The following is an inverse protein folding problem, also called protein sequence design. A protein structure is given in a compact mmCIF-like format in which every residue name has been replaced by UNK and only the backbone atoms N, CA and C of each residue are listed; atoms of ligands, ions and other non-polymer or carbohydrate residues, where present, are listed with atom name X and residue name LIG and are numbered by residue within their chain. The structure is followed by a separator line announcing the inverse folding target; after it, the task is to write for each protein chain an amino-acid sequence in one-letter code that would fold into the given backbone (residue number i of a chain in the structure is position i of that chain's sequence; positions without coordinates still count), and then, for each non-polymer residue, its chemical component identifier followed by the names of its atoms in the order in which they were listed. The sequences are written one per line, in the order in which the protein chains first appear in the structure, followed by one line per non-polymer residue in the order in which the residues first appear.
data_IF_133589764778
#
_entry.id   IF_133589764778
#
_cell.length_a   1.000
_cell.length_b   1.000
_cell.length_c   1.000
_cell.angle_alpha   90.00
_cell.angle_beta   90.00
_cell.angle_gamma   90.00
#
_symmetry.space_group_name_H-M   'P 1'
#
loop_
_entity.id
_entity.type
_entity.pdbx_description
1 polymer ?
#
# COMPACT_ATOMS: atom_id res chain seq x y z
N UNK A 1 27.38 -44.84 -11.40
CA UNK A 1 27.06 -43.76 -12.80
C UNK A 1 25.30 -42.81 -12.61
N UNK A 2 24.76 -43.94 -12.29
CA UNK A 2 23.36 -42.99 -11.89
C UNK A 2 23.27 -41.58 -10.93
N UNK A 3 24.16 -41.61 -9.30
CA UNK A 3 23.98 -41.08 -8.74
C UNK A 3 24.51 -39.49 -9.20
N UNK A 4 25.73 -39.67 -9.78
CA UNK A 4 25.75 -38.31 -10.77
C UNK A 4 25.04 -37.91 -12.05
N UNK A 5 24.43 -38.65 -12.80
CA UNK A 5 23.15 -37.86 -13.43
C UNK A 5 21.57 -37.37 -12.86
N UNK A 6 21.62 -37.77 -11.82
CA UNK A 6 20.64 -37.50 -10.87
C UNK A 6 21.06 -36.10 -10.32
N UNK A 7 22.06 -36.33 -9.51
CA UNK A 7 23.21 -34.97 -9.40
C UNK A 7 22.77 -33.64 -10.54
N UNK A 8 23.55 -34.04 -11.63
CA UNK A 8 23.52 -33.16 -12.50
C UNK A 8 22.26 -32.83 -12.73
N UNK A 9 20.93 -33.13 -13.31
CA UNK A 9 19.94 -32.77 -12.98
C UNK A 9 19.21 -32.20 -12.09
N UNK A 10 19.25 -32.44 -10.91
CA UNK A 10 18.95 -31.82 -9.76
C UNK A 10 19.41 -29.93 -9.83
N UNK A 11 21.17 -29.87 -9.91
CA UNK A 11 21.64 -28.84 -10.06
C UNK A 11 21.43 -28.29 -11.24
N UNK A 12 21.22 -28.73 -12.80
CA UNK A 12 20.42 -27.92 -13.50
C UNK A 12 19.16 -27.18 -13.47
N UNK A 13 17.77 -28.03 -12.98
CA UNK A 13 16.50 -27.73 -12.36
C UNK A 13 16.64 -26.62 -11.72
N UNK A 14 17.59 -26.86 -10.98
CA UNK A 14 18.06 -25.63 -9.26
C UNK A 14 18.10 -24.38 -10.48
N UNK A 15 19.45 -24.20 -11.46
CA UNK A 15 19.97 -23.68 -12.25
C UNK A 15 18.67 -22.57 -12.93
N UNK A 16 17.94 -23.44 -13.88
CA UNK A 16 16.78 -23.33 -14.53
C UNK A 16 15.79 -22.67 -13.55
N UNK A 17 15.62 -22.76 -12.43
CA UNK A 17 14.28 -22.76 -11.42
C UNK A 17 14.83 -21.13 -10.89
N UNK A 18 16.57 -20.60 -10.83
CA UNK A 18 17.00 -19.25 -10.38
C UNK A 18 17.18 -18.51 -11.86
N UNK A 19 17.16 -18.72 -13.24
CA UNK A 19 17.10 -18.27 -14.31
C UNK A 19 15.24 -17.94 -14.75
N UNK A 20 14.97 -18.44 -14.13
CA UNK A 20 13.24 -18.25 -14.44
C UNK A 20 13.16 -16.52 -14.32
N UNK A 21 13.07 -15.58 -15.10
CA UNK A 21 13.23 -13.86 -15.20
C UNK A 21 12.18 -13.75 -13.81
N UNK A 22 12.20 -12.93 -13.15
CA UNK A 22 10.89 -12.31 -12.50
C UNK A 22 9.45 -11.86 -13.12
N UNK A 23 10.06 -11.87 -14.75
CA UNK A 23 8.91 -11.83 -15.47
C UNK A 23 7.77 -12.45 -15.45
N UNK A 24 7.61 -13.71 -14.71
CA UNK A 24 6.59 -14.62 -14.75
C UNK A 24 5.19 -14.21 -13.64
N UNK A 25 5.95 -13.11 -12.21
CA UNK A 25 4.39 -12.50 -11.86
C UNK A 25 4.21 -10.90 -13.07
N UNK A 26 4.10 -10.51 -13.91
CA UNK A 26 4.08 -9.46 -14.33
C UNK A 26 2.40 -9.81 -15.49
N UNK A 27 2.07 -11.13 -15.04
CA UNK A 27 1.02 -12.03 -15.90
C UNK A 27 -0.60 -11.20 -15.92
N UNK A 28 -0.75 -10.19 -14.98
CA UNK A 28 -1.94 -9.19 -14.89
C UNK A 28 -1.69 -8.04 -15.34
N UNK A 29 -0.87 -7.45 -15.63
CA UNK A 29 -1.22 -6.03 -16.25
C UNK A 29 -2.11 -5.45 -17.39
N UNK A 30 -2.89 -5.23 -16.72
CA UNK A 30 -3.50 -4.54 -18.27
C UNK A 30 -3.25 -3.71 -19.09
N UNK A 31 -3.73 -4.07 -20.58
CA UNK A 31 -3.22 -3.06 -21.04
C UNK A 31 -3.76 -1.84 -20.96
N UNK A 32 -2.95 -0.64 -21.98
CA UNK A 32 -3.19 0.71 -21.33
C UNK A 32 -4.25 1.23 -21.91
N UNK A 33 -5.06 2.04 -21.40
CA UNK A 33 -6.32 2.34 -21.66
C UNK A 33 -6.48 4.24 -22.65
N UNK A 34 -6.14 4.11 -24.09
CA UNK A 34 -6.08 4.96 -24.84
C UNK A 34 -7.25 5.91 -24.84
N UNK A 35 -8.73 5.44 -24.45
CA UNK A 35 -10.17 5.82 -24.61
C UNK A 35 -9.77 7.30 -23.96
N UNK A 36 -10.07 8.04 -24.97
CA UNK A 36 -10.86 9.26 -24.65
C UNK A 36 -12.36 9.21 -23.92
N UNK A 37 -12.81 10.63 -23.99
CA UNK A 37 -14.28 10.46 -23.38
C UNK A 37 -15.06 10.07 -24.58
N UNK A 38 -16.24 9.06 -24.71
CA UNK A 38 -16.61 8.68 -25.87
C UNK A 38 -17.99 10.04 -26.61
N UNK A 39 -18.12 10.39 -27.31
CA UNK A 39 -19.72 10.75 -27.74
C UNK A 39 -20.76 10.55 -27.77
N UNK A 40 -20.79 9.00 -27.68
CA UNK A 40 -21.94 8.50 -27.49
C UNK A 40 -21.77 7.20 -26.97
N UNK A 41 -23.16 6.48 -26.33
CA UNK A 41 -22.88 5.52 -25.31
C UNK A 41 -23.83 4.47 -25.43
N UNK A 42 -23.85 3.31 -25.59
CA UNK A 42 -24.61 2.49 -25.47
C UNK A 42 -26.21 2.54 -24.50
N UNK A 43 -25.51 2.93 -23.12
CA UNK A 43 -26.93 3.63 -22.17
C UNK A 43 -26.30 4.85 -21.46
N UNK A 44 -27.74 5.62 -21.14
CA UNK A 44 -27.24 6.91 -20.18
C UNK A 44 -28.45 6.24 -19.12
N UNK A 45 -27.93 6.58 -18.34
CA UNK A 45 -29.13 6.50 -16.55
C UNK A 45 -28.68 7.74 -16.06
N UNK A 46 -29.95 8.32 -15.45
CA UNK A 46 -29.69 9.33 -14.77
C UNK A 46 -30.13 8.71 -13.17
N UNK A 47 -29.84 8.96 -12.61
CA UNK A 47 -30.03 8.32 -10.93
C UNK A 47 -30.61 9.28 -10.04
N UNK A 48 -30.93 10.70 -10.54
CA UNK A 48 -32.32 11.10 -10.19
C UNK A 48 -33.63 10.49 -10.31
N UNK A 49 -33.55 9.80 -11.21
CA UNK A 49 -34.72 9.19 -11.79
C UNK A 49 -34.81 7.54 -11.28
N UNK A 50 -33.95 6.33 -10.86
CA UNK A 50 -33.46 5.42 -9.83
C UNK A 50 -34.50 5.53 -8.80
N UNK A 51 -35.04 4.61 -8.67
CA UNK A 51 -36.21 4.45 -7.18
C UNK A 51 -35.58 2.73 -6.78
N UNK A 52 -34.33 2.70 -7.20
CA UNK A 52 -33.88 0.55 -6.98
C UNK A 52 -32.53 0.65 -7.31
N UNK A 53 -32.19 -0.35 -6.57
CA UNK A 53 -30.76 -1.22 -7.04
C UNK A 53 -30.49 -0.98 -8.65
N UNK A 54 -29.41 -0.16 -9.06
CA UNK A 54 -28.84 -0.51 -10.76
C UNK A 54 -28.28 -1.58 -11.21
N UNK A 55 -28.86 -2.35 -11.69
CA UNK A 55 -27.55 -3.61 -12.29
C UNK A 55 -27.47 -3.51 -13.63
N UNK A 56 -25.97 -4.04 -13.81
CA UNK A 56 -25.25 -3.58 -15.34
C UNK A 56 -24.77 -5.45 -15.36
N UNK A 57 -25.77 -5.36 -16.45
CA UNK A 57 -25.18 -6.78 -16.61
C UNK A 57 -24.76 -7.66 -18.55
N UNK A 58 -24.06 -6.45 -18.86
CA UNK A 58 -23.52 -6.55 -19.62
C UNK A 58 -22.22 -5.94 -20.34
N UNK A 59 -21.27 -6.26 -20.81
CA UNK A 59 -19.83 -5.32 -21.39
C UNK A 59 -20.40 -3.78 -22.48
N UNK A 60 -21.28 -3.20 -22.03
CA UNK A 60 -21.64 -2.02 -23.12
C UNK A 60 -21.36 -1.21 -22.14
N UNK A 61 -21.01 0.17 -23.24
CA UNK A 61 -20.87 1.62 -22.25
C UNK A 61 -21.75 2.28 -22.10
N UNK A 62 -21.59 2.69 -20.89
CA UNK A 62 -22.65 3.53 -20.28
C UNK A 62 -21.88 5.23 -19.57
N UNK A 63 -23.00 5.99 -19.56
CA UNK A 63 -23.33 6.83 -19.06
C UNK A 63 -24.33 6.95 -17.91
N UNK A 64 -23.51 7.64 -16.56
CA UNK A 64 -24.33 7.47 -15.85
C UNK A 64 -24.33 8.61 -15.01
N UNK A 65 -24.99 9.44 -14.49
CA UNK A 65 -25.36 10.84 -13.88
C UNK A 65 -25.69 10.49 -13.37
N UNK A 66 -24.98 11.47 -12.21
CA UNK A 66 -25.80 12.04 -10.70
C UNK A 66 -26.39 13.47 -10.68
N UNK A 67 -26.62 14.08 -9.54
CA UNK A 67 -27.40 15.11 -9.44
C UNK A 67 -26.87 16.08 -9.66
N UNK A 68 -27.15 17.19 -9.95
CA UNK A 68 -26.67 18.77 -10.10
C UNK A 68 -26.61 19.46 -8.62
N UNK A 69 -27.34 18.73 -8.04
CA UNK A 69 -27.23 19.22 -6.62
C UNK A 69 -26.59 18.10 -5.70
N UNK A 70 -24.95 19.21 -4.76
CA UNK A 70 -24.31 18.69 -4.27
C UNK A 70 -24.67 17.70 -2.92
N UNK A 71 -25.96 17.95 -2.37
CA UNK A 71 -26.17 17.58 -1.18
C UNK A 71 -27.30 16.02 -1.90
N UNK A 72 -27.23 15.84 -2.74
CA UNK A 72 -28.17 14.47 -3.21
C UNK A 72 -27.31 13.15 -3.31
N UNK A 73 -27.96 12.30 -2.84
CA UNK A 73 -27.18 10.88 -2.83
C UNK A 73 -27.92 10.11 -3.26
N UNK A 74 -27.84 9.27 -4.19
CA UNK A 74 -28.45 7.97 -4.67
C UNK A 74 -28.34 6.50 -3.56
N UNK A 75 -29.92 6.59 -3.01
CA UNK A 75 -29.48 5.60 -1.81
C UNK A 75 -29.88 4.61 -2.14
N UNK A 76 -29.58 4.03 -3.31
CA UNK A 76 -29.48 2.28 -3.58
C UNK A 76 -27.84 2.20 -3.90
N UNK A 77 -27.62 1.04 -4.38
CA UNK A 77 -26.51 0.84 -4.92
C UNK A 77 -26.25 0.21 -6.31
N UNK A 78 -24.71 0.69 -7.16
CA UNK A 78 -24.69 -0.05 -8.40
C UNK A 78 -24.23 -1.19 -8.59
N UNK A 79 -24.84 -2.28 -8.78
CA UNK A 79 -24.52 -3.58 -8.67
C UNK A 79 -24.07 -3.78 -10.17
N UNK A 80 -22.50 -4.51 -10.54
CA UNK A 80 -21.95 -5.25 -11.82
C UNK A 80 -21.83 -6.53 -11.47
N UNK A 81 -22.47 -7.28 -12.44
CA UNK A 81 -22.87 -8.67 -12.00
C UNK A 81 -23.23 -8.94 -13.43
N UNK A 82 -22.34 -10.19 -13.79
CA UNK A 82 -22.43 -11.19 -15.09
C UNK A 82 -23.20 -11.80 -15.49
N UNK A 83 -23.75 -12.17 -13.80
CA UNK A 83 -24.36 -13.27 -14.04
C UNK A 83 -23.71 -14.84 -14.34
N UNK A 84 -22.76 -15.06 -14.18
CA UNK A 84 -21.88 -16.13 -14.10
C UNK A 84 -20.99 -15.82 -15.76
N UNK A 85 -21.62 -14.86 -16.02
CA UNK A 85 -20.55 -14.76 -17.49
C UNK A 85 -19.44 -13.55 -17.15
N UNK A 86 -18.29 -13.40 -17.87
CA UNK A 86 -17.11 -12.50 -17.60
C UNK A 86 -18.05 -11.39 -18.86
N UNK A 87 -17.99 -10.07 -17.79
CA UNK A 87 -18.04 -8.99 -18.75
C UNK A 87 -17.33 -8.32 -18.23
N UNK A 88 -16.78 -7.25 -19.20
CA UNK A 88 -16.33 -5.74 -19.04
C UNK A 88 -16.85 -4.94 -19.33
N UNK A 89 -18.26 -3.99 -18.14
CA UNK A 89 -18.82 -2.83 -19.42
C UNK A 89 -17.30 -1.58 -18.63
N UNK A 90 -17.58 -0.57 -19.58
CA UNK A 90 -17.04 0.90 -19.69
C UNK A 90 -17.92 1.79 -18.94
N UNK A 91 -17.90 2.42 -17.69
CA UNK A 91 -18.74 2.76 -17.04
C UNK A 91 -18.19 4.40 -16.54
N UNK A 92 -18.57 5.65 -17.52
CA UNK A 92 -18.65 6.55 -17.29
C UNK A 92 -19.52 7.25 -15.98
N UNK A 93 -19.33 7.58 -15.55
CA UNK A 93 -19.75 8.35 -13.96
C UNK A 93 -19.22 9.73 -13.74
N UNK A 94 -20.09 10.60 -14.31
CA UNK A 94 -20.56 11.94 -14.36
C UNK A 94 -21.45 12.52 -12.59
N UNK A 95 -20.44 12.87 -11.87
CA UNK A 95 -21.04 13.88 -10.51
C UNK A 95 -21.82 12.71 -10.05
N UNK A 96 -21.57 11.23 -9.59
CA UNK A 96 -22.09 9.97 -8.70
C UNK A 96 -21.89 10.74 -7.40
N UNK A 97 -23.04 10.92 -6.72
CA UNK A 97 -22.66 11.03 -5.53
C UNK A 97 -23.70 9.74 -4.53
N UNK A 98 -23.17 8.88 -4.70
CA UNK A 98 -23.58 7.05 -3.57
C UNK A 98 -23.36 6.91 -2.31
N UNK A 99 -24.37 7.00 -1.67
CA UNK A 99 -24.68 6.58 -0.15
C UNK A 99 -25.09 5.19 -0.24
N UNK A 100 -23.90 4.04 0.13
CA UNK A 100 -24.71 2.47 0.26
C UNK A 100 -25.80 2.53 1.43
N UNK A 101 -26.57 1.21 0.62
CA UNK A 101 -27.70 0.86 1.94
C UNK A 101 -27.11 0.39 2.41
N UNK A 102 -28.03 0.23 4.06
CA UNK A 102 -27.20 -0.35 5.28
C UNK A 102 -26.41 -1.72 4.98
N UNK A 103 -27.10 -2.64 4.03
CA UNK A 103 -26.31 -4.12 3.88
C UNK A 103 -25.34 -4.24 2.40
N UNK A 104 -25.49 -3.23 2.37
CA UNK A 104 -23.87 -3.32 1.12
C UNK A 104 -22.90 -2.03 0.76
N UNK A 105 -22.11 -2.20 -0.31
CA UNK A 105 -21.26 -1.72 -0.61
C UNK A 105 -22.37 -0.66 -1.55
N UNK A 106 -21.59 0.98 -1.60
CA UNK A 106 -22.04 1.85 -2.93
C UNK A 106 -22.14 1.55 -4.13
N UNK A 107 -20.42 1.17 -4.70
CA UNK A 107 -21.02 0.23 -6.14
C UNK A 107 -19.96 -1.09 -5.70
N UNK A 108 -20.53 -2.08 -6.49
CA UNK A 108 -20.41 -3.68 -5.99
C UNK A 108 -20.06 -4.49 -7.38
N UNK A 109 -18.84 -4.71 -7.81
CA UNK A 109 -18.33 -5.86 -8.74
C UNK A 109 -18.51 -7.11 -8.21
N UNK A 110 -19.32 -7.88 -8.71
CA UNK A 110 -20.04 -9.22 -8.43
C UNK A 110 -19.89 -10.24 -9.04
N UNK A 111 -19.32 -11.59 -8.16
CA UNK A 111 -19.00 -12.48 -9.37
C UNK A 111 -17.95 -12.81 -10.19
N UNK A 112 -17.03 -12.11 -10.02
CA UNK A 112 -15.96 -12.08 -11.02
C UNK A 112 -15.82 -11.03 -12.08
N UNK A 113 -16.49 -10.21 -12.08
CA UNK A 113 -17.20 -9.49 -12.93
C UNK A 113 -15.79 -8.11 -13.32
N UNK A 114 -15.27 -7.96 -13.95
CA UNK A 114 -14.47 -6.82 -14.49
C UNK A 114 -15.42 -5.82 -14.76
N UNK A 115 -14.50 -4.53 -14.51
CA UNK A 115 -15.38 -2.97 -15.07
C UNK A 115 -14.07 -1.67 -15.10
N UNK A 116 -14.36 -1.12 -15.88
CA UNK A 116 -13.72 0.61 -16.07
C UNK A 116 -14.45 1.18 -15.66
N UNK A 117 -13.96 2.02 -14.77
CA UNK A 117 -15.13 3.16 -14.36
C UNK A 117 -14.31 4.33 -14.73
N UNK A 118 -14.83 4.90 -15.59
CA UNK A 118 -14.23 6.59 -15.34
C UNK A 118 -15.19 7.68 -14.74
N UNK A 119 -14.28 8.00 -13.60
CA UNK A 119 -15.20 9.28 -13.39
C UNK A 119 -14.76 10.88 -13.95
N UNK A 120 -15.73 11.26 -14.78
CA UNK A 120 -15.84 12.16 -15.28
C UNK A 120 -16.96 13.67 -15.03
N UNK A 121 -16.37 14.67 -15.78
CA UNK A 121 -17.49 15.82 -15.51
C UNK A 121 -17.26 16.46 -14.13
N UNK A 122 -17.76 15.93 -13.04
CA UNK A 122 -17.83 16.31 -11.96
C UNK A 122 -17.64 15.42 -11.05
N UNK A 123 -16.93 16.51 -9.57
CA UNK A 123 -16.82 15.40 -8.64
C UNK A 123 -17.53 14.25 -7.99
N UNK A 124 -16.98 13.12 -7.70
CA UNK A 124 -17.95 11.83 -7.11
C UNK A 124 -17.57 11.58 -6.10
N UNK A 125 -18.49 10.93 -5.75
CA UNK A 125 -18.52 10.77 -3.71
C UNK A 125 -19.08 9.12 -3.32
N UNK A 126 -18.15 8.32 -3.01
CA UNK A 126 -18.91 7.29 -2.56
C UNK A 126 -19.05 6.40 -1.29
N UNK A 127 -19.87 5.94 -0.30
CA UNK A 127 -19.62 6.06 0.89
C UNK A 127 -20.23 4.46 0.88
N UNK A 128 -19.44 4.13 2.03
CA UNK A 128 -19.88 2.44 1.92
C UNK A 128 -20.87 2.22 3.25
N UNK A 129 -21.39 1.20 3.68
CA UNK A 129 -22.02 0.95 4.78
C UNK A 129 -20.89 0.30 5.83
N UNK A 130 -21.67 0.35 7.46
CA UNK A 130 -20.18 -0.50 8.14
C UNK A 130 -19.19 -1.04 7.97
N UNK A 131 -19.77 -2.29 7.67
CA UNK A 131 -19.21 -3.57 7.24
C UNK A 131 -18.81 -3.67 5.91
N UNK A 132 -18.96 -2.50 5.01
CA UNK A 132 -18.53 -2.71 3.65
C UNK A 132 -17.46 -1.69 3.15
N UNK A 133 -16.62 -1.94 1.82
CA UNK A 133 -16.32 -1.17 1.06
C UNK A 133 -17.08 0.12 0.29
N UNK A 134 -16.82 0.97 0.02
CA UNK A 134 -17.55 1.84 -0.59
C UNK A 134 -17.21 1.59 -2.21
N UNK A 135 -16.53 1.01 -2.95
CA UNK A 135 -16.20 0.76 -4.04
C UNK A 135 -15.59 -0.77 -3.96
N UNK A 136 -16.62 -1.58 -3.76
CA UNK A 136 -16.20 -3.01 -3.50
C UNK A 136 -15.78 -3.91 -5.13
N UNK A 137 -14.26 -4.89 -4.68
CA UNK A 137 -13.90 -5.63 -5.90
C UNK A 137 -12.91 -6.59 -4.74
N UNK A 138 -14.19 -7.83 -4.51
CA UNK A 138 -13.69 -8.37 -3.59
C UNK A 138 -13.43 -9.93 -3.65
N UNK A 139 -13.20 -10.59 -5.01
CA UNK A 139 -13.16 -11.34 -5.92
C UNK A 139 -11.82 -11.10 -6.21
N UNK A 140 -11.15 -12.71 -6.42
CA UNK A 140 -9.56 -13.26 -7.45
C UNK A 140 -10.31 -12.68 -9.16
N UNK A 141 -11.18 -13.43 -9.20
CA UNK A 141 -11.37 -12.92 -10.60
C UNK A 141 -11.97 -11.91 -10.82
N UNK A 142 -11.82 -11.33 -12.51
CA UNK A 142 -11.90 -10.19 -13.15
C UNK A 142 -11.34 -9.16 -12.43
N UNK A 143 -11.43 -7.78 -12.88
CA UNK A 143 -10.52 -6.32 -12.14
C UNK A 143 -11.25 -5.51 -12.25
N UNK A 144 -11.02 -4.35 -11.43
CA UNK A 144 -11.30 -3.34 -11.13
C UNK A 144 -10.42 -2.36 -12.18
N UNK A 145 -10.35 -1.59 -13.05
CA UNK A 145 -9.78 0.04 -13.00
C UNK A 145 -10.21 0.88 -12.94
N UNK A 146 -9.96 1.95 -12.48
CA UNK A 146 -10.38 3.04 -11.43
C UNK A 146 -9.69 4.26 -12.48
N UNK A 147 -10.22 4.84 -13.52
CA UNK A 147 -9.73 6.28 -13.84
C UNK A 147 -10.70 7.77 -13.75
N UNK A 148 -9.82 8.44 -13.12
CA UNK A 148 -10.35 9.85 -13.19
C UNK A 148 -10.05 11.00 -13.65
N UNK A 149 -10.68 11.45 -14.18
CA UNK A 149 -10.48 12.59 -15.59
C UNK A 149 -9.29 13.84 -14.34
N UNK A 150 -8.47 14.50 -14.86
CA UNK A 150 -7.82 15.66 -14.75
C UNK A 150 -8.81 16.63 -14.23
N UNK A 151 -8.77 17.12 -12.92
CA UNK A 151 -9.47 18.08 -12.90
C UNK A 151 -10.43 17.31 -11.64
N UNK A 152 -10.90 16.40 -12.06
CA UNK A 152 -12.15 15.45 -11.11
C UNK A 152 -11.43 14.75 -10.03
N UNK A 153 -12.25 14.77 -8.82
CA UNK A 153 -11.94 14.00 -7.58
C UNK A 153 -12.73 12.96 -7.80
N UNK A 154 -12.47 11.90 -7.46
CA UNK A 154 -13.45 10.53 -6.30
C UNK A 154 -13.03 10.43 -5.07
N UNK A 155 -14.21 10.37 -4.31
CA UNK A 155 -13.83 10.21 -2.66
C UNK A 155 -14.40 9.25 -2.21
N UNK A 156 -13.84 8.50 -1.59
CA UNK A 156 -14.43 6.51 -1.45
C UNK A 156 -14.07 6.76 -0.01
N UNK A 157 -15.51 6.72 0.44
CA UNK A 157 -15.04 6.50 2.17
C UNK A 157 -16.04 4.94 2.59
N UNK A 158 -14.95 4.03 3.01
CA UNK A 158 -15.30 2.32 3.56
C UNK A 158 -16.33 3.06 4.97
N UNK A 159 -17.10 2.13 5.28
CA UNK A 159 -17.02 1.61 6.30
C UNK A 159 -16.58 1.23 7.50
N UNK A 160 -16.66 1.03 9.00
CA UNK A 160 -16.13 0.71 9.69
C UNK A 160 -14.88 0.06 9.76
N UNK A 161 -15.44 -1.61 9.09
CA UNK A 161 -14.85 -2.40 8.80
C UNK A 161 -14.70 -2.43 7.44
N UNK A 162 -14.66 -2.17 6.29
CA UNK A 162 -14.73 -2.33 5.03
C UNK A 162 -13.47 -1.45 4.59
N UNK A 163 -13.22 -1.17 3.08
CA UNK A 163 -11.55 -0.50 2.76
C UNK A 163 -12.49 0.62 1.94
N UNK A 164 -11.98 1.59 1.64
CA UNK A 164 -12.16 2.96 0.38
C UNK A 164 -12.30 2.63 -0.69
N UNK A 165 -11.66 1.55 -0.99
CA UNK A 165 -11.94 0.68 -2.68
C UNK A 165 -10.90 -0.37 -2.60
N UNK A 166 -12.14 -1.37 -2.31
CA UNK A 166 -11.09 -3.00 -2.55
C UNK A 166 -12.42 -3.91 -1.51
N UNK A 167 -11.97 -4.15 -0.49
CA UNK A 167 -12.45 -5.37 0.29
C UNK A 167 -13.47 -4.87 1.42
N UNK A 168 -14.52 -5.64 1.80
CA UNK A 168 -15.28 -5.62 2.81
C UNK A 168 -14.64 -6.38 4.00
N UNK A 169 -15.85 -6.31 5.08
CA UNK A 169 -15.19 -7.19 6.25
C UNK A 169 -14.92 -9.01 6.01
N UNK A 170 -14.48 -9.48 6.21
CA UNK A 170 -14.11 -11.08 6.36
C UNK A 170 -15.40 -11.65 7.31
N UNK A 171 -15.95 -12.45 6.63
CA UNK A 171 -17.08 -13.58 7.39
C UNK A 171 -18.45 -12.70 7.55
N UNK A 172 -18.64 -11.80 6.33
CA UNK A 172 -19.83 -11.50 6.41
C UNK A 172 -21.22 -12.34 5.76
N UNK A 173 -22.04 -12.92 5.76
CA UNK A 173 -23.12 -13.61 5.46
C UNK A 173 -23.11 -13.32 3.30
N UNK A 174 -23.02 -14.02 2.87
CA UNK A 174 -22.55 -13.91 1.03
C UNK A 174 -21.77 -13.11 0.71
N UNK A 175 -20.59 -12.34 1.75
CA UNK A 175 -19.16 -11.98 1.11
C UNK A 175 -18.00 -12.64 1.45
N UNK A 176 -17.57 -13.66 1.78
CA UNK A 176 -16.83 -14.05 2.70
C UNK A 176 -15.40 -14.26 2.34
N UNK A 177 -14.97 -12.93 1.09
CA UNK A 177 -14.03 -12.66 0.87
C UNK A 177 -13.63 -11.41 1.21
N UNK A 178 -13.18 -10.59 2.62
CA UNK A 178 -13.04 -9.07 2.64
C UNK A 178 -11.44 -8.69 1.84
N UNK A 179 -11.20 -9.57 0.50
CA UNK A 179 -10.08 -8.92 -0.03
C UNK A 179 -10.17 -8.02 -0.73
N UNK A 180 -9.27 -7.09 -1.27
CA UNK A 180 -9.29 -6.04 -2.15
C UNK A 180 -8.18 -6.35 -3.66
N UNK A 181 -8.58 -7.26 -4.29
CA UNK A 181 -7.61 -7.88 -4.79
C UNK A 181 -7.96 -7.71 -6.90
N UNK A 182 -6.73 -7.59 -7.60
CA UNK A 182 -6.89 -6.98 -9.21
C UNK A 182 -7.07 -5.66 -9.26
N UNK A 183 -6.79 -4.14 -8.46
CA UNK A 183 -7.28 -3.22 -8.42
C UNK A 183 -6.05 -2.05 -9.14
N UNK A 184 -6.67 -1.48 -10.34
CA UNK A 184 -5.70 -1.30 -11.39
C UNK A 184 -6.12 0.36 -10.91
N UNK A 185 -5.19 1.56 -11.16
CA UNK A 185 -5.75 2.76 -10.91
C UNK A 185 -4.95 3.73 -11.83
N UNK A 186 -5.41 4.60 -12.57
CA UNK A 186 -4.78 5.23 -13.89
C UNK A 186 -4.30 4.73 -14.79
N UNK A 187 -3.59 4.99 -15.81
CA UNK A 187 -3.21 4.82 -17.07
C UNK A 187 -1.88 5.29 -16.93
N UNK A 188 -0.94 4.82 -17.94
CA UNK A 188 0.87 5.06 -18.41
C UNK A 188 0.20 6.30 -19.60
N UNK A 189 -0.95 5.28 -20.94
CA UNK A 189 -0.91 6.04 -21.93
C UNK A 189 -1.56 7.16 -22.35
N UNK A 190 -1.86 7.89 -21.11
CA UNK A 190 -2.40 9.21 -21.58
C UNK A 190 -3.05 9.73 -20.02
N UNK A 191 -2.15 11.42 -19.95
CA UNK A 191 -2.96 12.06 -18.90
C UNK A 191 -4.06 12.78 -18.43
N UNK A 192 -4.91 12.19 -19.26
CA UNK A 192 -6.29 12.68 -19.94
C UNK A 192 -7.03 11.77 -18.11
N UNK A 193 -6.53 11.01 -17.71
CA UNK A 193 -6.57 10.45 -16.19
C UNK A 193 -5.90 10.63 -15.14
N UNK A 194 -5.38 11.63 -14.83
CA UNK A 194 -4.52 11.93 -13.49
C UNK A 194 -4.97 12.98 -12.81
N UNK A 195 -6.81 12.64 -12.33
CA UNK A 195 -7.60 13.13 -11.93
C UNK A 195 -6.80 12.79 -9.97
N UNK A 196 -7.72 13.07 -9.10
CA UNK A 196 -7.63 13.03 -7.72
C UNK A 196 -8.73 11.65 -6.96
N UNK A 197 -8.01 10.56 -6.62
CA UNK A 197 -8.51 9.95 -5.96
C UNK A 197 -8.45 9.87 -4.15
N UNK A 198 -9.30 10.11 -3.44
CA UNK A 198 -9.44 10.34 -1.97
C UNK A 198 -9.91 8.69 -1.16
N UNK A 199 -9.26 7.86 -0.80
CA UNK A 199 -9.85 6.68 -0.62
C UNK A 199 -9.47 6.61 1.17
N UNK A 200 -10.35 6.46 1.78
CA UNK A 200 -10.46 6.20 3.22
C UNK A 200 -11.44 5.40 3.64
N UNK A 201 -10.55 4.50 4.51
CA UNK A 201 -11.20 3.51 4.93
C UNK A 201 -11.60 3.45 6.42
N UNK A 202 -12.59 3.05 6.92
CA UNK A 202 -13.10 2.98 7.95
C UNK A 202 -11.73 2.46 9.24
N UNK A 203 -12.22 2.18 10.31
CA UNK A 203 -11.04 1.61 11.65
C UNK A 203 -10.16 0.60 11.25
N UNK A 204 -10.53 -0.69 10.72
CA UNK A 204 -10.32 -1.95 10.36
C UNK A 204 -9.71 -2.49 9.30
N UNK A 205 -10.32 -1.29 8.29
CA UNK A 205 -10.41 -1.80 6.52
C UNK A 205 -8.85 -1.18 6.26
N UNK A 206 -8.36 -1.15 4.79
CA UNK A 206 -7.11 -0.44 4.29
C UNK A 206 -8.11 0.88 3.06
N UNK A 207 -7.40 1.87 3.01
CA UNK A 207 -7.73 2.66 2.41
C UNK A 207 -8.36 2.22 0.94
N UNK A 208 -6.98 1.49 0.34
CA UNK A 208 -6.92 0.61 -0.78
C UNK A 208 -6.79 -0.33 -0.91
N UNK A 209 -7.23 -1.63 -0.49
CA UNK A 209 -7.58 -3.10 -0.68
C UNK A 209 -8.56 -4.15 0.30
N UNK A 210 -7.65 -4.34 1.50
CA UNK A 210 -8.50 -5.32 2.03
C UNK A 210 -9.50 -4.98 3.38
N UNK A 211 -10.46 -5.34 3.26
CA UNK A 211 -11.20 -4.83 4.60
C UNK A 211 -10.45 -5.98 6.16
N UNK A 212 -11.32 -5.82 6.68
CA UNK A 212 -10.89 -6.67 8.05
C UNK A 212 -11.18 -8.27 8.47
N UNK A 213 -9.70 -8.36 8.26
CA UNK A 213 -9.19 -9.64 8.12
C UNK A 213 -8.81 -10.01 6.53
N UNK A 214 -8.67 -9.02 5.38
CA UNK A 214 -8.80 -9.29 4.37
C UNK A 214 -6.88 -8.63 3.82
N UNK A 215 -6.98 -9.69 2.76
CA UNK A 215 -6.03 -9.37 1.73
C UNK A 215 -5.79 -8.06 0.95
N UNK A 216 -5.08 -7.05 0.67
CA UNK A 216 -5.01 -6.66 -0.40
C UNK A 216 -3.91 -6.75 -1.33
N UNK A 217 -3.85 -7.42 -2.44
CA UNK A 217 -3.54 -8.11 -3.20
C UNK A 217 -3.26 -7.76 -5.40
N UNK A 218 -2.28 -7.71 -5.49
CA UNK A 218 -2.24 -7.50 -6.99
C UNK A 218 -3.07 -5.68 -7.41
N UNK A 219 -2.31 -4.62 -6.89
CA UNK A 219 -2.72 -3.51 -6.60
C UNK A 219 -1.95 -2.60 -7.58
N UNK A 220 -2.59 -2.10 -8.42
CA UNK A 220 -1.16 -1.38 -9.56
C UNK A 220 -1.55 0.18 -9.95
N UNK A 221 -0.83 0.68 -9.55
CA UNK A 221 -0.93 2.42 -10.04
C UNK A 221 -0.03 3.06 -10.55
N UNK A 222 -0.87 3.44 -11.89
CA UNK A 222 0.07 4.34 -13.08
C UNK A 222 -0.16 5.28 -13.14
N UNK A 223 -1.00 6.43 -12.35
CA UNK A 223 -1.28 7.52 -12.54
C UNK A 223 -1.91 7.94 -11.57
N UNK A 224 -2.32 9.76 -11.81
CA UNK A 224 -3.07 10.27 -10.62
C UNK A 224 -2.68 10.40 -9.78
N UNK A 225 -3.49 10.98 -8.94
CA UNK A 225 -3.30 11.96 -7.48
C UNK A 225 -3.96 10.69 -6.26
N UNK A 226 -3.58 10.01 -5.63
CA UNK A 226 -4.08 9.28 -4.71
C UNK A 226 -3.46 9.66 -3.31
N UNK A 227 -4.72 9.85 -2.63
CA UNK A 227 -4.79 10.11 -1.37
C UNK A 227 -5.65 9.38 -0.33
N UNK A 228 -4.46 8.18 0.02
CA UNK A 228 -5.26 7.47 0.99
C UNK A 228 -4.76 6.55 2.00
N UNK A 229 -6.11 6.70 2.95
CA UNK A 229 -5.74 6.31 4.33
C UNK A 229 -6.77 5.30 4.67
N UNK A 230 -6.15 4.64 6.04
CA UNK A 230 -6.45 4.19 7.14
C UNK A 230 -6.73 4.83 8.27
N UNK A 231 -7.90 5.15 8.71
CA UNK A 231 -8.52 5.87 10.13
C UNK A 231 -6.84 5.15 11.12
N UNK A 232 -6.93 3.69 11.23
CA UNK A 232 -6.61 3.07 12.79
C UNK A 232 -5.48 2.25 12.24
N UNK A 233 -6.17 0.98 12.27
CA UNK A 233 -5.42 -0.63 11.78
C UNK A 233 -5.38 -1.40 10.37
N UNK A 234 -5.70 -0.71 9.54
CA UNK A 234 -5.73 -1.08 8.44
C UNK A 234 -4.52 -0.59 7.07
N UNK A 235 -3.68 -0.96 6.55
CA UNK A 235 -3.07 -0.36 5.78
C UNK A 235 -3.35 1.05 5.10
N UNK A 236 -2.97 1.88 4.53
CA UNK A 236 -3.05 2.40 3.92
C UNK A 236 -3.34 2.37 2.24
N UNK A 237 -2.24 1.74 1.44
CA UNK A 237 -2.71 0.60 0.31
C UNK A 237 -1.95 -0.62 1.18
N UNK A 238 -3.45 -1.87 0.30
CA UNK A 238 -2.67 -3.37 0.96
C UNK A 238 -3.19 -3.96 2.10
N UNK A 239 -3.22 -4.68 3.10
CA UNK A 239 -4.03 -5.37 3.94
C UNK A 239 -5.25 -4.41 4.93
N UNK A 240 -6.35 -4.40 5.03
CA UNK A 240 -7.28 -4.15 6.24
C UNK A 240 -6.15 -5.21 7.63
N UNK A 241 -6.82 -4.74 8.78
CA UNK A 241 -6.51 -5.46 10.24
C UNK A 241 -6.31 -6.51 10.08
N UNK A 242 -5.02 -7.56 10.08
CA UNK A 242 -5.21 -9.26 10.23
C UNK A 242 -5.07 -9.66 9.01
N UNK A 243 -4.88 -8.61 7.97
CA UNK A 243 -4.34 -8.51 6.48
C UNK A 243 -3.23 -8.77 5.66
N UNK A 244 -2.48 -9.12 4.58
CA UNK A 244 -0.85 -9.07 4.28
C UNK A 244 -1.64 -7.73 3.20
N UNK A 245 -0.56 -7.38 2.97
CA UNK A 245 -0.42 -6.43 1.69
C UNK A 245 0.54 -7.08 0.75
N UNK A 246 0.57 -7.29 -0.63
CA UNK A 246 0.99 -8.35 -1.38
C UNK A 246 0.89 -7.99 -2.87
N UNK A 247 1.84 -8.42 -3.68
CA UNK A 247 1.77 -7.87 -4.90
C UNK A 247 1.14 -6.03 -5.53
N UNK A 248 2.34 -5.09 -4.61
CA UNK A 248 1.69 -4.06 -4.96
C UNK A 248 2.48 -3.37 -5.65
N UNK A 249 1.80 -2.68 -6.73
CA UNK A 249 3.09 -2.15 -7.83
C UNK A 249 2.54 -0.56 -7.86
N UNK A 250 3.54 0.38 -7.58
CA UNK A 250 3.91 1.32 -7.92
C UNK A 250 4.37 1.97 -9.34
N UNK A 251 3.87 2.19 -10.45
CA UNK A 251 4.86 2.64 -11.78
C UNK A 251 4.87 4.21 -12.11
N UNK A 252 3.87 5.09 -11.05
CA UNK A 252 3.77 6.33 -11.24
C UNK A 252 3.07 7.05 -11.00
N UNK A 253 2.36 8.05 -10.75
CA UNK A 253 1.53 9.08 -10.06
C UNK A 253 2.34 9.71 -8.76
N UNK A 254 1.14 10.46 -8.22
CA UNK A 254 1.45 10.68 -6.68
C UNK A 254 0.89 10.34 -5.64
N UNK A 255 1.23 9.51 -4.82
CA UNK A 255 0.50 8.23 -4.15
C UNK A 255 1.18 8.95 -2.41
N UNK A 256 0.10 9.46 -1.52
CA UNK A 256 0.16 9.83 -0.05
C UNK A 256 -0.89 8.62 0.32
N UNK A 257 -0.22 7.37 1.17
CA UNK A 257 -0.44 6.42 1.60
C UNK A 257 -0.16 6.25 3.06
N UNK A 258 -1.08 7.00 3.73
CA UNK A 258 -1.37 6.16 5.61
C UNK A 258 -1.90 5.21 6.25
N UNK A 259 -1.01 5.11 7.17
CA UNK A 259 -1.89 4.47 8.66
C UNK A 259 -1.57 5.33 9.52
N UNK A 260 -3.13 5.57 10.75
CA UNK A 260 -2.86 6.51 12.14
C UNK A 260 -2.75 5.78 13.00
N UNK A 261 -2.54 4.20 12.59
CA UNK A 261 -2.04 3.47 13.98
C UNK A 261 -0.93 2.47 13.79
N UNK A 262 -1.91 1.10 13.37
CA UNK A 262 -1.14 -0.39 13.39
C UNK A 262 -0.69 -0.74 12.23
N UNK A 263 -1.33 -0.23 11.03
CA UNK A 263 -0.95 -0.70 9.64
C UNK A 263 0.30 -0.24 9.14
N UNK A 264 0.60 -0.68 8.43
CA UNK A 264 1.57 0.09 7.29
C UNK A 264 0.77 1.65 6.46
N UNK A 265 1.74 2.33 6.09
CA UNK A 265 1.49 3.19 4.93
C UNK A 265 1.09 2.40 3.62
N UNK A 266 1.99 1.60 2.95
CA UNK A 266 1.73 0.74 2.11
C UNK A 266 2.17 -1.02 2.70
N UNK A 267 1.32 -1.54 2.41
CA UNK A 267 1.52 -3.54 3.28
C UNK A 267 0.31 -3.87 3.84
N UNK A 268 1.18 -4.98 5.27
CA UNK A 268 0.10 -5.30 5.94
C UNK A 268 -0.72 -4.11 6.68
N UNK A 269 -1.65 -4.94 7.36
CA UNK A 269 -2.29 -3.94 8.11
C UNK A 269 -1.42 -4.74 9.57
N UNK A 270 -2.27 -3.85 10.91
CA UNK A 270 -2.19 -4.59 11.80
C UNK A 270 -2.39 -6.22 12.24
N UNK A 271 -1.28 -7.13 12.61
CA UNK A 271 -1.63 -8.28 12.99
C UNK A 271 -2.50 -8.67 14.75
N UNK A 272 -2.37 -7.41 15.03
CA UNK A 272 -3.21 -7.68 16.64
C UNK A 272 -2.97 -9.51 17.34
N UNK A 273 -1.68 -9.76 16.61
CA UNK A 273 -1.45 -10.93 17.49
C UNK A 273 -2.14 -12.34 17.93
N UNK A 274 -3.42 -12.26 17.15
CA UNK A 274 -3.93 -13.26 17.32
C UNK A 274 -4.20 -14.24 16.16
N UNK A 275 -4.02 -13.73 14.95
CA UNK A 275 -4.15 -13.96 13.26
C UNK A 275 -2.46 -13.61 13.14
N UNK A 276 -1.54 -14.47 13.06
CA UNK A 276 -0.18 -14.39 12.14
C UNK A 276 -0.67 -14.48 10.92
N UNK A 277 -1.51 -13.48 10.20
CA UNK A 277 -1.49 -13.45 8.56
C UNK A 277 -0.13 -12.98 8.18
N UNK A 278 -0.55 -13.82 7.07
CA UNK A 278 1.09 -13.62 6.09
C UNK A 278 1.74 -12.15 6.30
N UNK A 279 2.65 -11.92 6.23
CA UNK A 279 3.23 -10.77 6.23
C UNK A 279 3.43 -9.58 4.99
N UNK A 280 3.70 -8.41 4.73
CA UNK A 280 3.50 -7.64 3.45
C UNK A 280 4.93 -8.41 2.30
N UNK A 281 4.81 -8.54 1.32
CA UNK A 281 5.87 -9.09 0.62
C UNK A 281 5.33 -8.44 -0.91
N UNK A 282 6.41 -8.62 -1.83
CA UNK A 282 6.20 -8.20 -3.05
C UNK A 282 5.78 -6.52 -3.33
N UNK A 283 6.33 -5.68 -2.96
CA UNK A 283 6.09 -4.34 -3.36
C UNK A 283 7.00 -3.86 -4.08
N UNK A 284 6.54 -3.41 -5.10
CA UNK A 284 7.43 -2.42 -6.21
C UNK A 284 7.00 -1.33 -6.42
N UNK A 285 7.94 -0.48 -5.96
CA UNK A 285 7.97 1.28 -6.31
C UNK A 285 9.15 1.80 -7.78
N UNK A 286 8.66 1.28 -8.95
CA UNK A 286 9.70 1.58 -9.80
C UNK A 286 9.12 2.82 -10.73
N UNK A 287 8.13 4.13 -10.07
CA UNK A 287 8.26 5.07 -10.80
C UNK A 287 7.01 6.00 -9.30
N UNK A 288 6.98 7.35 -9.78
CA UNK A 288 6.17 8.00 -9.08
C UNK A 288 6.70 8.87 -8.01
N UNK A 289 5.56 9.75 -7.30
CA UNK A 289 6.07 10.25 -6.35
C UNK A 289 5.54 9.74 -4.80
N UNK A 290 5.72 9.10 -4.29
CA UNK A 290 5.39 8.16 -3.19
C UNK A 290 5.67 8.91 -1.54
N UNK A 291 4.80 8.80 -0.72
CA UNK A 291 4.82 8.74 0.49
C UNK A 291 4.05 7.93 1.57
N UNK A 292 4.60 7.26 2.04
CA UNK A 292 4.08 6.30 3.18
C UNK A 292 4.32 6.25 4.24
N UNK A 293 3.67 6.38 4.92
CA UNK A 293 3.46 6.51 6.29
C UNK A 293 2.81 5.57 7.46
N UNK A 294 3.42 5.10 8.37
CA UNK A 294 2.45 5.13 9.76
C UNK A 294 3.16 5.86 11.30
N UNK A 295 1.78 6.52 11.91
CA UNK A 295 2.04 7.17 12.74
C UNK A 295 1.96 6.40 14.36
N UNK A 296 1.96 5.27 14.16
CA UNK A 296 2.58 4.42 15.44
C UNK A 296 3.02 3.23 15.03
N UNK A 297 2.81 1.64 15.01
CA UNK A 297 3.32 0.82 14.87
C UNK A 297 3.50 0.22 13.57
N UNK A 298 2.93 0.48 12.12
CA UNK A 298 3.16 -0.03 11.17
C UNK A 298 4.60 0.70 10.20
N UNK A 299 5.26 0.14 9.85
CA UNK A 299 5.92 0.31 8.92
C UNK A 299 5.64 1.80 7.81
N UNK A 300 6.47 2.68 7.23
CA UNK A 300 6.11 3.36 5.95
C UNK A 300 5.60 2.34 4.97
N UNK A 301 6.57 1.42 4.61
CA UNK A 301 6.47 1.10 3.58
C UNK A 301 6.98 -0.83 4.03
N UNK A 302 5.75 -1.29 3.90
CA UNK A 302 6.07 -2.98 5.00
C UNK A 302 4.89 -3.53 5.71
N UNK A 303 5.85 -3.73 6.72
CA UNK A 303 4.59 -4.92 8.06
C UNK A 303 3.79 -3.22 8.85
N UNK A 304 2.57 -4.22 9.02
CA UNK A 304 2.05 -3.29 10.13
C UNK A 304 2.45 -3.86 11.01
N UNK A 305 1.69 -3.36 12.88
CA UNK A 305 2.08 -4.17 13.87
C UNK A 305 2.46 -5.61 13.87
N UNK A 306 3.46 -6.51 14.42
CA UNK A 306 3.09 -7.66 14.26
C UNK A 306 3.83 -7.94 13.44
N UNK A 307 4.17 -7.23 12.10
CA UNK A 307 3.97 -7.89 11.02
C UNK A 307 5.37 -7.41 10.39
N UNK A 308 6.01 -8.03 9.28
CA UNK A 308 7.37 -7.96 8.67
C UNK A 308 6.82 -7.64 7.18
N UNK A 309 8.15 -7.51 6.81
CA UNK A 309 8.07 -6.83 5.55
C UNK A 309 9.35 -7.25 4.52
N UNK A 310 8.92 -8.43 3.40
CA UNK A 310 9.91 -8.85 2.38
C UNK A 310 9.89 -8.50 0.90
N UNK A 311 10.52 -9.16 0.20
CA UNK A 311 10.45 -8.76 -1.17
C UNK A 311 9.95 -7.18 -1.24
N UNK A 312 10.40 -6.26 -0.97
CA UNK A 312 10.35 -4.71 -1.40
C UNK A 312 11.41 -4.57 -2.41
N UNK A 313 10.96 -3.72 -3.35
CA UNK A 313 11.89 -3.41 -4.48
C UNK A 313 11.50 -1.97 -4.80
N UNK A 314 12.44 -0.86 -4.76
CA UNK A 314 12.19 0.44 -4.99
C UNK A 314 13.25 0.57 -6.00
N UNK A 315 13.16 0.81 -7.09
CA UNK A 315 14.15 1.21 -8.44
C UNK A 315 13.72 2.23 -9.01
N UNK A 316 13.05 3.17 -8.47
CA UNK A 316 12.35 4.21 -9.04
C UNK A 316 11.48 5.51 -8.88
N UNK A 317 11.61 6.30 -9.21
CA UNK A 317 10.90 7.27 -8.67
C UNK A 317 11.17 8.09 -7.08
N UNK A 318 10.63 9.17 -6.72
CA UNK A 318 10.98 10.18 -5.15
C UNK A 318 10.45 9.24 -4.34
N UNK A 319 10.59 8.75 -3.46
CA UNK A 319 10.15 7.92 -2.29
C UNK A 319 10.46 8.68 -1.15
N UNK A 320 9.49 9.14 0.11
CA UNK A 320 9.85 9.24 1.35
C UNK A 320 8.67 8.40 2.46
N UNK A 321 9.21 7.15 2.93
CA UNK A 321 9.02 5.94 3.72
C UNK A 321 9.23 6.39 5.01
N UNK A 322 7.78 6.61 6.04
CA UNK A 322 8.00 7.13 7.42
C UNK A 322 7.24 6.21 8.40
N UNK A 323 8.34 4.94 9.27
CA UNK A 323 7.43 4.22 10.07
C UNK A 323 7.60 5.46 11.86
N UNK A 324 7.18 4.92 12.96
CA UNK A 324 7.15 5.56 14.28
C UNK A 324 7.15 4.59 14.60
N UNK A 325 7.32 3.46 15.62
CA UNK A 325 8.03 1.71 15.69
C UNK A 325 8.07 1.09 15.00
N UNK A 326 7.29 1.51 14.19
CA UNK A 326 7.52 0.34 12.53
C UNK A 326 9.31 1.10 11.37
N UNK A 327 9.91 0.48 11.42
CA UNK A 327 10.66 0.70 10.04
C UNK A 327 9.93 1.85 8.98
N UNK A 328 11.30 2.53 8.74
CA UNK A 328 10.54 3.49 7.78
C UNK A 328 10.10 2.37 6.20
N UNK A 329 11.31 1.43 5.63
CA UNK A 329 10.77 0.62 5.09
C UNK A 329 11.29 -0.89 5.46
N UNK A 330 10.29 -1.72 5.80
CA UNK A 330 10.88 -3.14 6.49
C UNK A 330 9.58 -3.70 7.15
N UNK A 331 10.07 -4.40 8.41
CA UNK A 331 8.83 -4.35 9.55
C UNK A 331 8.76 -3.36 10.24
N UNK A 332 6.97 -3.83 10.71
CA UNK A 332 5.81 -2.99 11.31
C UNK A 332 7.09 -3.28 12.75
N UNK A 333 6.44 -2.73 13.97
CA UNK A 333 6.57 -2.93 15.47
C UNK A 333 6.76 -4.57 16.10
N UNK A 334 7.94 -5.33 16.52
CA UNK A 334 8.04 -6.47 16.22
C UNK A 334 8.59 -7.45 15.00
N UNK A 335 8.37 -6.77 14.10
CA UNK A 335 8.48 -7.21 12.91
C UNK A 335 9.38 -7.22 12.56
N UNK A 336 10.05 -8.54 11.58
CA UNK A 336 10.89 -8.42 10.70
C UNK A 336 11.23 -7.85 9.35
N UNK A 337 12.16 -7.81 8.68
CA UNK A 337 12.76 -7.57 6.88
C UNK A 337 13.08 -8.49 6.77
N UNK A 338 13.62 -8.48 4.78
CA UNK A 338 14.14 -9.07 4.36
C UNK A 338 14.22 -9.00 2.99
N UNK A 339 15.33 -9.13 2.00
CA UNK A 339 15.33 -8.95 0.90
C UNK A 339 14.33 -7.71 -0.03
N UNK A 340 15.24 -6.46 0.74
CA UNK A 340 15.09 -5.28 0.62
C UNK A 340 15.85 -4.88 -0.82
N UNK A 341 15.50 -4.50 -2.11
CA UNK A 341 16.40 -3.81 -3.13
C UNK A 341 15.67 -1.76 -3.49
N UNK A 342 17.23 -1.17 -3.52
CA UNK A 342 16.62 0.26 -3.27
C UNK A 342 17.82 0.36 -4.37
N UNK A 343 17.18 1.16 -5.49
CA UNK A 343 18.16 1.60 -6.82
C UNK A 343 17.52 2.42 -7.16
N UNK A 344 17.91 2.93 -8.09
CA UNK A 344 17.52 4.66 -9.11
C UNK A 344 16.74 5.42 -8.55
N UNK A 345 16.70 5.46 -7.14
CA UNK A 345 15.27 6.02 -6.69
C UNK A 345 15.86 7.49 -5.83
N UNK A 346 15.32 8.94 -5.12
CA UNK A 346 15.53 9.45 -4.39
C UNK A 346 14.57 9.15 -3.26
N UNK A 347 15.06 8.49 -2.32
CA UNK A 347 14.72 8.07 -1.22
C UNK A 347 15.09 8.79 -0.08
N UNK A 348 14.13 8.98 0.78
CA UNK A 348 13.94 9.37 2.23
C UNK A 348 13.35 8.56 3.08
N UNK A 349 14.10 7.88 3.90
CA UNK A 349 13.46 6.61 5.00
C UNK A 349 13.41 7.14 6.21
N UNK A 350 12.73 6.92 6.87
CA UNK A 350 12.68 7.07 8.19
C UNK A 350 12.12 6.47 9.13
N UNK A 351 12.64 6.32 10.68
CA UNK A 351 12.25 5.83 11.72
C UNK A 351 12.10 6.58 12.58
N UNK A 352 10.86 7.14 12.87
CA UNK A 352 11.11 8.46 13.99
C UNK A 352 10.84 7.61 15.26
N UNK A 353 11.70 8.30 16.45
CA UNK A 353 11.36 8.25 17.64
C UNK A 353 10.32 8.60 18.54
N UNK A 354 10.05 7.85 19.48
CA UNK A 354 8.96 8.46 20.56
C UNK A 354 9.72 8.75 21.66
N UNK A 355 8.86 9.99 22.10
CA UNK A 355 9.07 10.95 23.22
C UNK A 355 9.25 9.54 24.37
N UNK A 356 10.47 9.66 24.89
CA UNK A 356 10.98 8.67 26.20
C UNK A 356 10.36 9.36 27.47
N UNK A 357 9.24 8.39 28.18
CA UNK A 357 9.31 8.75 28.91
C UNK A 357 10.33 8.26 29.68
N UNK A 358 10.85 8.44 31.08
CA UNK A 358 12.19 8.19 31.61
C UNK A 358 11.96 6.81 32.10
N UNK A 359 11.02 5.81 31.96
CA UNK A 359 11.09 4.73 31.84
C UNK A 359 10.57 3.70 30.96
N UNK A 360 10.74 4.29 29.93
CA UNK A 360 10.60 3.88 28.91
C UNK A 360 12.06 3.94 27.57
N UNK A 361 12.81 2.37 27.75
CA UNK A 361 14.19 2.02 27.01
C UNK A 361 13.39 2.85 25.45
N UNK A 362 14.15 3.14 25.22
CA UNK A 362 13.90 4.09 23.50
C UNK A 362 13.79 2.51 22.45
N UNK A 363 12.64 1.76 22.07
CA UNK A 363 13.03 1.02 20.76
C UNK A 363 13.32 1.96 19.28
N UNK A 364 14.36 1.32 19.30
CA UNK A 364 14.96 1.91 17.84
C UNK A 364 14.46 0.89 16.61
N UNK A 365 13.17 0.97 15.63
CA UNK A 365 13.71 0.93 14.45
C UNK A 365 14.45 0.98 13.27
N UNK A 366 14.59 0.54 12.68
CA UNK A 366 15.58 1.00 11.07
C UNK A 366 15.17 1.85 10.05
N UNK A 367 15.55 3.03 9.82
CA UNK A 367 14.83 3.28 8.73
C UNK A 367 14.83 2.64 7.84
N UNK A 368 15.85 1.67 7.44
CA UNK A 368 15.27 0.59 6.43
C UNK A 368 16.17 -0.81 7.02
N UNK A 369 15.13 -1.76 7.33
CA UNK A 369 15.04 -3.07 8.01
C UNK A 369 14.07 -3.78 8.96
N UNK A 370 14.24 -4.28 10.32
CA UNK A 370 13.09 -4.27 11.40
C UNK A 370 12.75 -3.02 12.01
N UNK A 371 11.66 -3.44 12.39
CA UNK A 371 11.09 -2.28 12.97
C UNK A 371 11.50 -2.79 14.98
N UNK A 372 11.05 -1.82 15.79
CA UNK A 372 11.33 -1.77 16.61
C UNK A 372 10.57 -2.93 17.64
N UNK A 373 11.42 -3.76 18.30
CA UNK A 373 10.92 -4.70 19.24
C UNK A 373 10.42 -4.30 20.93
N UNK A 374 9.27 -4.63 21.54
CA UNK A 374 8.69 -4.65 22.71
C UNK A 374 9.63 -5.76 23.37
N UNK A 375 10.09 -6.82 23.36
CA UNK A 375 10.55 -8.04 24.19
C UNK A 375 11.66 -7.69 24.66
N UNK A 376 12.37 -6.78 24.59
CA UNK A 376 13.93 -7.12 24.58
C UNK A 376 14.39 -6.35 25.36
N UNK A 377 13.43 -5.59 26.72
CA UNK A 377 13.68 -4.77 27.63
C UNK A 377 14.48 -4.81 28.50
N UNK A 378 15.11 -6.41 28.74
CA UNK A 378 16.03 -6.89 29.53
C UNK A 378 17.43 -7.10 29.09
N UNK A 379 17.27 -7.32 27.99
CA UNK A 379 18.97 -7.01 27.47
C UNK A 379 19.92 -5.97 27.40
N UNK A 380 20.31 -5.72 28.67
CA UNK A 380 21.89 -4.51 28.87
C UNK A 380 22.50 -4.75 27.66
N UNK A 381 21.90 -3.26 27.22
CA UNK A 381 22.72 -2.49 26.26
C UNK A 381 24.39 -2.34 26.41
N UNK A 382 25.16 -2.97 26.68
CA UNK A 382 26.45 -2.69 27.02
C UNK A 382 27.09 -2.30 25.77
N UNK A 383 27.56 -1.01 25.19
CA UNK A 383 27.93 -0.15 24.71
C UNK A 383 28.38 -1.06 23.31
N UNK A 384 27.49 -1.10 22.67
CA UNK A 384 27.47 -1.10 20.90
C UNK A 384 27.03 0.31 20.74
N UNK A 385 28.04 0.60 19.45
CA UNK A 385 27.75 1.30 18.59
C UNK A 385 26.73 1.07 17.64
N UNK A 386 25.72 1.71 17.87
CA UNK A 386 24.20 1.31 16.80
C UNK A 386 24.86 2.32 15.62
N UNK A 387 25.50 0.76 15.01
CA UNK A 387 25.45 0.71 12.95
C UNK A 387 23.76 0.76 13.20
N UNK A 388 23.47 1.51 12.45
CA UNK A 388 22.40 1.44 11.30
C UNK A 388 22.48 -0.19 10.72
N UNK A 389 21.75 -1.00 12.16
CA UNK A 389 21.61 -2.37 11.31
C UNK A 389 20.90 -2.59 9.91
N UNK A 390 21.39 -2.43 9.01
CA UNK A 390 20.67 -3.08 7.51
C UNK A 390 21.02 -4.62 7.54
N UNK A 391 19.80 -5.52 7.85
CA UNK A 391 19.79 -6.82 7.66
C UNK A 391 20.51 -7.07 6.30
N UNK A 392 21.29 -8.76 6.63
CA UNK A 392 22.10 -9.00 5.37
C UNK A 392 21.94 -8.86 3.93
N UNK A 393 20.22 -9.05 3.82
CA UNK A 393 20.16 -8.96 2.72
C UNK A 393 19.08 -7.51 1.98
N UNK A 394 19.60 -6.24 2.47
CA UNK A 394 19.55 -5.28 2.07
C UNK A 394 20.52 -4.74 0.59
N UNK A 395 19.88 -4.38 0.10
CA UNK A 395 20.94 -4.11 -1.44
C UNK A 395 20.28 -2.89 -1.74
N UNK A 396 21.67 -1.91 -1.51
CA UNK A 396 21.04 -0.33 -1.88
C UNK A 396 21.70 0.34 -3.42
N UNK A 397 21.67 0.88 -4.10
CA UNK A 397 22.44 1.21 -5.67
C UNK A 397 21.89 2.26 -5.92
N UNK A 398 22.88 2.67 -6.95
CA UNK A 398 22.66 4.02 -7.95
C UNK A 398 23.20 3.20 -9.23
N UNK A 399 22.33 4.12 -10.10
CA UNK A 399 22.76 3.84 -11.37
C UNK A 399 22.81 5.23 -12.33
N UNK A 400 23.87 5.68 -13.22
CA UNK A 400 23.68 6.89 -13.82
C UNK A 400 23.44 8.22 -13.00
N UNK A 401 24.30 8.38 -11.85
CA UNK A 401 24.64 9.29 -10.99
C UNK A 401 23.25 9.76 -10.13
N UNK A 402 22.55 8.99 -10.01
CA UNK A 402 21.59 9.29 -8.95
C UNK A 402 22.21 8.99 -7.39
N UNK A 403 21.80 9.29 -6.63
CA UNK A 403 22.01 9.22 -5.50
C UNK A 403 20.79 8.68 -4.30
N UNK A 404 21.07 7.80 -3.28
CA UNK A 404 20.31 7.66 -2.19
C UNK A 404 19.70 8.21 -1.52
N UNK A 405 19.67 9.23 -0.67
CA UNK A 405 19.18 9.92 0.91
C UNK A 405 18.68 8.83 1.66
N UNK A 406 19.20 8.68 2.83
CA UNK A 406 18.52 8.15 3.94
C UNK A 406 19.02 9.07 4.70
N UNK A 407 17.67 9.20 6.17
CA UNK A 407 17.77 9.61 6.62
C UNK A 407 17.11 9.43 8.00
N UNK A 408 17.64 9.07 9.05
CA UNK A 408 17.22 8.25 10.41
C UNK A 408 17.81 9.58 11.91
N UNK A 409 16.41 9.09 12.51
CA UNK A 409 16.38 10.02 13.46
C UNK A 409 16.42 8.86 14.72
N UNK A 410 16.91 9.12 15.61
CA UNK A 410 17.19 8.10 17.01
C UNK A 410 17.30 8.68 18.68
N UNK A 411 16.60 7.93 19.41
CA UNK A 411 17.45 8.70 20.83
C UNK A 411 18.11 7.29 21.20
N UNK A 412 19.03 7.48 22.23
CA UNK A 412 19.67 6.28 22.76
C UNK A 412 19.97 6.75 24.27
N UNK A 413 19.72 5.85 25.05
CA UNK A 413 19.65 5.93 26.27
C UNK A 413 20.80 5.47 26.79
N UNK A 414 22.06 5.70 27.63
CA UNK A 414 23.24 5.56 28.01
C UNK A 414 22.75 5.41 30.16
N UNK A 415 22.36 3.73 30.30
CA UNK A 415 21.93 3.05 31.44
C UNK A 415 22.88 3.25 32.75
N UNK A 416 24.10 3.28 32.49
CA UNK A 416 25.34 3.04 33.58
C UNK A 416 25.95 4.72 33.93
N UNK A 417 25.94 5.77 33.20
CA UNK A 417 26.38 7.15 33.45
C UNK A 417 25.28 7.72 34.20
N UNK A 418 26.09 8.30 35.16
CA UNK A 418 25.78 9.52 36.38
C UNK A 418 26.09 10.87 35.88
N UNK A 419 25.45 12.01 35.61
CA UNK A 419 23.33 11.79 35.85
C UNK A 419 23.35 11.33 34.27
N UNK A 420 21.89 10.75 34.05
CA UNK A 420 21.28 9.81 33.00
C UNK A 420 21.53 10.67 31.74
N UNK A 421 21.67 10.59 30.74
CA UNK A 421 22.14 11.07 29.70
C UNK A 421 21.33 10.82 28.46
N UNK A 422 20.62 11.40 27.94
CA UNK A 422 19.96 10.85 26.21
C UNK A 422 20.61 11.71 25.50
N UNK A 423 20.71 10.72 24.35
CA UNK A 423 21.70 10.94 23.34
C UNK A 423 20.61 11.27 22.16
N UNK A 424 20.32 12.28 21.69
CA UNK A 424 19.44 12.62 20.32
C UNK A 424 20.94 12.05 19.01
N UNK A 425 20.44 11.31 18.32
CA UNK A 425 20.99 11.62 16.70
C UNK A 425 20.46 11.78 15.40
N UNK A 426 20.59 13.05 14.71
CA UNK A 426 19.80 12.84 13.14
C UNK A 426 21.06 13.20 12.64
N UNK A 427 20.89 11.75 11.43
CA UNK A 427 21.60 11.78 10.45
C UNK A 427 21.00 11.78 9.04
N UNK A 428 21.00 12.43 7.77
CA UNK A 428 21.34 12.24 6.97
C UNK A 428 22.87 12.29 6.21
N UNK A 429 22.57 10.91 5.34
CA UNK A 429 23.39 10.43 4.77
C UNK A 429 23.18 10.27 3.00
N UNK A 430 23.66 11.18 2.31
CA UNK A 430 23.74 11.42 1.21
C UNK A 430 24.88 10.19 0.38
N UNK A 431 24.40 9.22 -0.04
CA UNK A 431 24.94 7.86 -0.38
C UNK A 431 25.07 8.06 -2.13
N UNK A 432 26.18 9.26 -2.95
CA UNK A 432 26.33 8.83 -3.92
C UNK A 432 27.24 7.65 -4.14
N UNK A 433 26.28 6.99 -5.14
CA UNK A 433 27.07 5.51 -5.85
C UNK A 433 27.68 5.19 -7.03
N UNK A 434 29.21 5.49 -7.50
CA UNK A 434 29.43 5.49 -8.93
C UNK A 434 29.01 3.99 -9.70
N UNK A 435 29.46 4.51 -10.85
CA UNK A 435 28.33 3.78 -12.25
C UNK A 435 28.70 2.08 -12.12
N UNK A 436 29.76 1.91 -11.79
CA UNK A 436 30.51 0.69 -12.03
C UNK A 436 30.65 -0.22 -10.82
N UNK A 437 29.54 -1.14 -11.09
CA UNK A 437 28.76 -2.60 -10.32
C UNK A 437 28.61 -2.42 -9.29
N UNK A 438 27.50 -1.08 -8.46
CA UNK A 438 27.22 -0.63 -7.72
C UNK A 438 26.76 -0.94 -6.31
N UNK A 439 27.50 -2.44 -6.29
CA UNK A 439 26.72 -2.80 -4.55
C UNK A 439 27.52 -2.32 -3.62
N UNK A 440 26.37 -0.71 -3.06
CA UNK A 440 27.05 -0.67 -1.80
C UNK A 440 26.64 -1.71 -0.79
N UNK A 441 27.19 -2.66 -0.02
CA UNK A 441 27.06 -3.54 1.41
C UNK A 441 27.03 -2.18 1.95
N UNK A 442 25.64 -1.93 2.50
CA UNK A 442 25.87 -0.95 3.70
C UNK A 442 25.60 -1.69 5.05
N UNK A 443 26.45 -2.94 5.39
CA UNK A 443 26.80 -3.88 6.84
C UNK A 443 27.43 -2.53 7.22
N UNK A 444 28.27 -1.50 7.16
CA UNK A 444 29.33 -0.62 7.83
C UNK A 444 28.40 0.81 7.36
N UNK A 445 27.81 1.59 7.74
CA UNK A 445 27.23 2.88 8.23
C UNK A 445 27.39 3.23 9.19
N UNK A 446 28.93 3.42 9.56
CA UNK A 446 29.25 3.67 11.16
C UNK A 446 28.72 5.30 11.07
N UNK A 447 27.56 5.42 12.05
CA UNK A 447 26.92 6.90 11.98
C UNK A 447 27.94 7.69 12.64
N UNK A 448 28.57 8.67 11.98
CA UNK A 448 29.44 9.64 13.07
C UNK A 448 28.79 10.27 13.62
N UNK A 449 29.24 10.24 14.96
CA UNK A 449 28.91 10.88 16.53
C UNK A 449 27.67 11.51 16.39
N UNK A 450 27.46 10.81 17.55
CA UNK A 450 26.10 11.40 18.61
C UNK A 450 26.50 13.03 19.14
N UNK A 451 25.66 13.90 19.03
CA UNK A 451 25.64 15.17 19.45
C UNK A 451 25.29 14.96 20.88
N UNK A 452 25.68 15.86 21.89
CA UNK A 452 25.15 15.72 23.12
C UNK A 452 24.80 17.16 23.47
N UNK A 453 23.45 16.75 23.50
CA UNK A 453 22.35 17.74 23.96
C UNK A 453 22.19 18.15 24.87
N UNK A 454 23.07 19.10 26.33
CA UNK A 454 22.73 19.20 27.35
C UNK A 454 21.13 19.33 27.79
N UNK A 455 21.22 18.91 29.07
CA UNK A 455 19.57 19.30 29.60
C UNK A 455 18.26 19.93 29.22
N UNK A 456 17.49 19.17 29.19
CA UNK A 456 16.33 20.03 29.46
C UNK A 456 15.30 19.53 30.69
#
# INVERSE_FOLDING_TARGET
PMKKRILSILLLCCMVLTLLPTAAFAANELPDVKLSVPTTFDKTVDLTKQKKELKITDSKTYLIKGSEDPNWYFQYRIKIDGKRKKITPHIFLDGVRLKAPKDGPAIELYEGASACLYFIGNDSELIGAENFAALQKNKTDGYLRVLVQTGIKLTCQGGKYGAGIGGSKVGIKNFSQGHGVNLHFGSLATNIYGGEISAISGVYGAGIGGGQGGVGEQIYVYSGKLTVRSVSEGAGIGGGQGGPGRFIYIKGGTVNAGSESGGAGIGSGDQDGQNKSEDAHHIEISGGTVEAWSNYAGAGIGGGRDGSGYDISITGGVVRAQGYFGAGIGGGMNGNSGNILIKDTTLTALALPLYSSPDYTALSASAVGRGSNRVHYQVVMQDQEFAMSIEENIKIGASNGKSVRLSATGWQWRHNQEPKKYWYWDTTTELLIPNENGRVDLQRLSLPYAYNYGRV
#
